data_IF_475497940198
#
_entry.id   IF_475497940198
#
_cell.length_a   1.000
_cell.length_b   1.000
_cell.length_c   1.000
_cell.angle_alpha   90.00
_cell.angle_beta   90.00
_cell.angle_gamma   90.00
#
_symmetry.space_group_name_H-M   'P 1'
#
loop_
_entity.id
_entity.type
_entity.pdbx_description
1 polymer ?
#
# COMPACT_ATOMS: atom_id res chain seq x y z
N UNK A 1 42.29 4.64 -65.11
CA UNK A 1 41.75 5.76 -64.70
C UNK A 1 40.64 4.98 -63.86
N UNK A 2 40.97 4.94 -62.55
CA UNK A 2 39.94 3.53 -61.49
C UNK A 2 38.89 4.70 -60.92
N UNK A 3 37.53 4.52 -61.01
CA UNK A 3 36.86 4.58 -60.44
C UNK A 3 36.43 4.44 -58.61
N UNK A 4 36.85 5.66 -57.95
CA UNK A 4 37.07 5.70 -56.43
C UNK A 4 35.50 5.65 -55.93
N UNK A 5 34.80 4.43 -55.68
CA UNK A 5 33.79 4.26 -54.64
C UNK A 5 33.84 4.74 -53.56
N UNK A 6 32.69 5.71 -53.45
CA UNK A 6 32.67 6.00 -51.74
C UNK A 6 32.18 5.24 -51.03
N UNK A 7 32.86 4.94 -50.26
CA UNK A 7 32.46 3.87 -49.03
C UNK A 7 31.38 4.67 -48.17
N UNK A 8 29.53 4.51 -48.56
CA UNK A 8 28.66 4.92 -47.37
C UNK A 8 28.26 4.41 -46.00
N UNK A 9 29.60 2.95 -45.90
CA UNK A 9 29.38 2.82 -44.53
C UNK A 9 30.05 3.37 -43.13
N UNK A 10 30.65 4.58 -43.53
CA UNK A 10 30.86 5.36 -42.27
C UNK A 10 29.73 6.44 -41.74
N UNK A 11 28.83 6.69 -42.05
CA UNK A 11 27.57 7.35 -41.93
C UNK A 11 26.68 6.87 -40.79
N UNK A 12 26.79 4.94 -40.62
CA UNK A 12 26.17 4.62 -39.72
C UNK A 12 26.63 4.22 -38.40
N UNK A 13 27.55 5.01 -37.90
CA UNK A 13 27.98 4.30 -36.79
C UNK A 13 28.25 5.65 -35.77
N UNK A 14 26.92 6.61 -35.70
CA UNK A 14 26.94 7.09 -34.24
C UNK A 14 25.02 7.25 -34.36
N UNK A 15 24.71 6.34 -34.06
CA UNK A 15 23.31 6.20 -33.47
C UNK A 15 23.24 4.32 -33.11
N UNK A 16 23.35 3.65 -31.98
CA UNK A 16 22.57 4.18 -30.86
C UNK A 16 23.56 3.76 -29.64
N UNK A 17 24.07 4.69 -28.88
CA UNK A 17 24.72 4.64 -27.10
C UNK A 17 23.40 4.12 -26.69
N UNK A 18 22.73 3.11 -26.83
CA UNK A 18 21.63 2.52 -26.24
C UNK A 18 21.58 3.16 -24.55
N UNK A 19 21.89 3.86 -23.85
CA UNK A 19 21.50 4.44 -22.47
C UNK A 19 20.64 3.53 -22.21
N UNK A 20 20.92 2.36 -21.92
CA UNK A 20 20.10 1.60 -20.65
C UNK A 20 19.74 2.34 -19.65
N UNK A 21 18.74 3.10 -19.46
CA UNK A 21 18.08 3.68 -18.25
C UNK A 21 18.89 2.91 -16.62
N UNK A 22 19.79 3.55 -15.93
CA UNK A 22 20.48 3.37 -14.41
C UNK A 22 19.12 2.56 -13.96
N UNK A 23 19.59 1.46 -13.51
CA UNK A 23 18.35 0.35 -12.61
C UNK A 23 17.91 0.93 -11.80
N UNK A 24 16.67 1.25 -11.30
CA UNK A 24 15.86 1.86 -10.21
C UNK A 24 16.56 1.01 -8.91
N UNK A 25 17.11 2.15 -8.21
CA UNK A 25 17.67 2.22 -7.10
C UNK A 25 16.78 1.62 -5.79
N UNK A 26 16.91 0.48 -5.25
CA UNK A 26 15.86 -0.19 -4.50
C UNK A 26 16.54 -0.09 -2.52
N UNK A 27 15.62 0.66 -1.97
CA UNK A 27 15.95 0.89 -0.85
C UNK A 27 15.34 -0.18 0.23
N UNK A 28 16.12 -0.76 0.96
CA UNK A 28 15.42 -1.58 2.37
C UNK A 28 14.73 -0.94 3.35
N UNK A 29 13.10 -1.00 3.72
CA UNK A 29 12.31 -1.11 4.61
C UNK A 29 13.32 -0.56 6.10
N UNK A 30 14.15 -1.33 5.98
CA UNK A 30 14.55 -0.84 7.11
C UNK A 30 15.16 0.77 7.32
N UNK A 31 15.95 1.81 6.25
CA UNK A 31 15.70 3.10 6.42
C UNK A 31 14.37 4.16 6.58
N UNK A 32 13.52 3.70 6.67
CA UNK A 32 12.39 4.25 6.74
C UNK A 32 11.71 4.03 8.34
N UNK A 33 12.41 3.11 8.85
CA UNK A 33 11.30 2.31 10.41
C UNK A 33 11.37 3.29 11.47
N UNK A 34 10.53 3.55 12.19
CA UNK A 34 10.20 4.58 13.02
C UNK A 34 10.61 5.69 12.87
N UNK A 35 10.65 6.26 11.75
CA UNK A 35 11.31 7.71 11.01
C UNK A 35 9.67 8.57 10.67
N UNK A 36 8.85 8.33 11.52
CA UNK A 36 7.36 8.89 11.69
C UNK A 36 6.74 8.70 12.75
N UNK A 37 5.81 9.62 12.95
CA UNK A 37 5.32 9.58 14.61
C UNK A 37 3.67 11.04 14.17
N UNK A 38 2.44 10.41 15.14
CA UNK A 38 1.30 11.23 14.76
C UNK A 38 0.33 10.70 13.73
N UNK A 39 -0.67 11.54 13.44
CA UNK A 39 -1.33 10.71 12.52
C UNK A 39 -1.36 10.58 10.79
N UNK A 40 -1.94 10.18 10.96
CA UNK A 40 -1.72 9.36 9.01
C UNK A 40 -3.32 8.70 8.52
N UNK A 41 -3.05 9.16 6.91
CA UNK A 41 -4.62 8.74 6.47
C UNK A 41 -4.48 7.42 5.25
N UNK A 42 -5.19 6.39 5.64
CA UNK A 42 -4.77 5.49 5.00
C UNK A 42 -5.78 5.49 3.39
N UNK A 43 -5.27 5.69 2.16
CA UNK A 43 -6.73 5.78 0.91
C UNK A 43 -6.68 4.88 0.52
N UNK A 44 -8.02 4.22 0.55
CA UNK A 44 -8.71 3.11 -0.21
C UNK A 44 -9.86 3.23 -1.02
N UNK A 45 -9.72 2.74 -2.37
CA UNK A 45 -10.87 2.64 -2.98
C UNK A 45 -12.09 2.89 -2.90
N UNK A 46 -12.78 2.70 -1.86
CA UNK A 46 -13.97 2.63 -1.41
C UNK A 46 -15.03 3.50 -2.15
N UNK A 47 -16.13 3.04 -1.94
CA UNK A 47 -16.73 4.21 -2.66
C UNK A 47 -17.40 5.22 -1.56
N UNK A 48 -17.50 5.36 -0.65
CA UNK A 48 -16.97 5.62 0.90
C UNK A 48 -15.97 6.98 0.53
N UNK A 49 -15.57 6.87 0.22
CA UNK A 49 -14.10 7.68 -0.23
C UNK A 49 -14.33 8.92 -0.88
N UNK A 50 -15.09 8.95 -2.04
CA UNK A 50 -15.96 9.58 -2.88
C UNK A 50 -16.06 11.17 -2.43
N UNK A 51 -16.55 11.41 -1.00
CA UNK A 51 -17.03 12.83 -0.54
C UNK A 51 -15.80 13.02 0.58
N UNK A 52 -14.84 12.31 0.84
CA UNK A 52 -13.61 12.82 2.11
C UNK A 52 -12.90 13.76 1.47
N UNK A 53 -13.16 14.92 2.70
CA UNK A 53 -12.78 16.17 1.67
C UNK A 53 -11.05 16.24 2.00
N UNK A 54 -10.05 15.77 1.08
CA UNK A 54 -8.69 15.48 1.33
C UNK A 54 -7.77 16.70 1.26
N UNK A 55 -8.40 17.87 1.19
CA UNK A 55 -7.65 18.98 0.50
C UNK A 55 -7.73 19.67 2.10
N UNK A 56 -8.30 19.26 2.85
CA UNK A 56 -8.44 19.99 4.72
C UNK A 56 -7.46 19.36 5.14
N UNK A 57 -7.28 17.74 5.08
CA UNK A 57 -6.10 17.07 5.55
C UNK A 57 -4.45 17.05 4.86
N UNK A 58 -4.77 18.05 3.85
CA UNK A 58 -3.74 17.86 3.03
C UNK A 58 -1.72 18.12 3.73
N UNK A 59 -2.05 18.93 5.21
CA UNK A 59 -0.99 18.81 6.14
C UNK A 59 -0.72 17.14 6.95
N UNK A 60 -1.71 16.34 6.86
CA UNK A 60 -0.93 15.03 7.42
C UNK A 60 -1.08 14.30 6.09
N UNK A 61 0.04 13.65 6.80
CA UNK A 61 0.70 12.78 5.73
C UNK A 61 -0.38 11.52 4.89
N UNK A 62 -0.13 11.00 3.85
CA UNK A 62 -1.13 10.11 2.98
C UNK A 62 -0.12 9.03 2.67
N UNK A 63 -1.06 7.90 2.82
CA UNK A 63 -0.54 6.60 1.98
C UNK A 63 -1.59 6.07 1.15
N UNK A 64 -1.32 5.74 0.01
CA UNK A 64 -2.36 5.38 -0.94
C UNK A 64 -2.20 4.12 -1.53
N UNK A 65 -2.65 3.31 -2.35
CA UNK A 65 -2.75 1.96 -3.23
C UNK A 65 -3.22 2.17 -4.40
N UNK A 66 -2.89 1.13 -5.56
CA UNK A 66 -3.78 0.71 -6.40
C UNK A 66 -4.12 1.85 -6.82
N UNK A 67 -5.39 2.49 -7.25
CA UNK A 67 -6.32 3.25 -7.88
C UNK A 67 -6.94 4.35 -7.15
N UNK A 68 -6.68 3.97 -5.78
CA UNK A 68 -6.91 4.82 -4.69
C UNK A 68 -6.12 6.50 -4.64
N UNK A 69 -5.19 5.86 -6.03
CA UNK A 69 -4.29 7.56 -6.20
C UNK A 69 -5.21 8.17 -6.89
N UNK A 70 -5.97 7.89 -7.61
CA UNK A 70 -7.27 8.71 -7.83
C UNK A 70 -7.96 9.98 -7.74
N UNK A 71 -7.54 9.85 -6.13
CA UNK A 71 -8.25 10.81 -5.26
C UNK A 71 -7.22 12.13 -5.21
N UNK A 72 -5.90 11.20 -5.64
CA UNK A 72 -4.83 12.83 -5.37
C UNK A 72 -5.08 13.36 -6.66
N UNK A 73 -5.67 13.58 -8.07
CA UNK A 73 -5.90 14.25 -8.97
C UNK A 73 -6.57 15.37 -9.09
N UNK A 74 -5.95 16.62 -9.39
CA UNK A 74 -6.42 17.57 -9.25
C UNK A 74 -5.67 18.47 -7.81
N UNK A 75 -4.89 17.83 -7.53
CA UNK A 75 -4.64 18.02 -5.76
C UNK A 75 -2.89 18.20 -6.22
N UNK A 76 -2.31 19.37 -5.28
CA UNK A 76 -0.79 19.20 -5.21
C UNK A 76 -0.19 18.35 -4.04
N UNK A 77 -1.23 17.75 -3.34
CA UNK A 77 -0.88 16.41 -2.53
C UNK A 77 -0.29 15.33 -3.08
N UNK A 78 0.99 15.34 -2.72
CA UNK A 78 2.01 14.03 -2.64
C UNK A 78 1.59 12.93 -1.45
N UNK A 79 1.73 11.50 -2.02
CA UNK A 79 1.16 10.57 -1.00
C UNK A 79 2.75 10.18 -0.52
N UNK A 80 2.52 10.01 0.58
CA UNK A 80 4.03 9.88 1.36
C UNK A 80 4.44 8.13 0.74
N UNK A 81 3.06 7.80 0.74
CA UNK A 81 3.80 6.32 0.18
C UNK A 81 2.63 5.95 -0.88
N UNK A 82 2.63 5.38 -2.30
CA UNK A 82 2.12 4.53 -2.52
C UNK A 82 2.81 3.25 -2.69
N UNK A 83 1.66 2.41 -2.75
CA UNK A 83 2.16 0.82 -2.27
C UNK A 83 1.31 -0.15 -3.53
N UNK A 84 1.33 -0.87 -3.86
CA UNK A 84 0.81 -1.71 -5.40
C UNK A 84 1.21 -2.68 -4.87
N UNK A 85 0.15 -4.22 -4.55
CA UNK A 85 1.21 -5.54 -4.29
C UNK A 85 0.16 -6.45 -5.38
N UNK A 86 -0.82 -5.51 -5.84
CA UNK A 86 -1.56 -6.40 -6.72
C UNK A 86 -0.91 -6.21 -8.02
N UNK A 87 -0.38 -7.34 -8.49
CA UNK A 87 0.58 -7.31 -9.62
C UNK A 87 -0.41 -7.14 -11.14
N UNK A 88 -1.79 -7.27 -11.52
CA UNK A 88 -2.45 -6.98 -12.49
C UNK A 88 -2.54 -5.43 -12.71
N UNK A 89 -2.91 -4.76 -11.31
CA UNK A 89 -3.27 -3.46 -11.68
C UNK A 89 -2.15 -2.70 -12.41
N UNK A 90 -1.25 -2.67 -12.38
CA UNK A 90 -0.08 -2.03 -13.77
C UNK A 90 -0.77 -1.96 -15.31
N UNK A 91 -1.12 -3.45 -15.21
CA UNK A 91 -1.69 -3.35 -16.79
C UNK A 91 -2.82 -3.20 -16.80
N UNK A 92 -3.93 -3.14 -15.69
CA UNK A 92 -5.17 -2.78 -16.19
C UNK A 92 -5.43 -0.99 -15.70
N UNK A 93 -4.61 -0.51 -14.95
CA UNK A 93 -4.99 0.68 -15.14
C UNK A 93 -3.11 1.72 -15.02
N UNK A 94 -2.85 1.42 -16.44
CA UNK A 94 -0.86 1.93 -16.71
C UNK A 94 -1.15 3.30 -16.67
N UNK A 95 -2.35 4.34 -16.84
CA UNK A 95 -1.76 5.55 -16.83
C UNK A 95 -1.83 6.10 -14.72
N UNK A 96 -2.92 5.40 -14.55
CA UNK A 96 -2.94 5.71 -12.95
C UNK A 96 -2.11 5.37 -12.16
N UNK A 97 -1.39 4.11 -12.27
CA UNK A 97 -0.57 3.48 -11.95
C UNK A 97 0.63 4.37 -12.37
N UNK A 98 1.09 4.69 -13.65
CA UNK A 98 2.20 5.87 -13.57
C UNK A 98 1.85 7.26 -13.06
N UNK A 99 0.84 7.98 -13.14
CA UNK A 99 0.60 8.83 -12.50
C UNK A 99 1.00 8.79 -10.80
N UNK A 100 0.58 7.54 -9.96
CA UNK A 100 1.04 7.30 -9.37
C UNK A 100 2.37 7.29 -8.62
N UNK A 101 3.55 6.59 -9.76
CA UNK A 101 4.78 6.26 -9.41
C UNK A 101 5.96 7.47 -9.48
N UNK A 102 5.13 8.67 -10.50
CA UNK A 102 5.66 9.90 -10.80
C UNK A 102 4.81 11.01 -9.62
N UNK A 103 4.39 11.00 -9.14
CA UNK A 103 3.86 11.29 -8.01
C UNK A 103 4.08 11.74 -6.36
N UNK A 104 3.83 10.47 -6.14
CA UNK A 104 4.56 9.97 -4.42
C UNK A 104 5.98 10.10 -4.08
N UNK A 105 5.82 10.65 -3.21
CA UNK A 105 7.50 10.60 -2.19
C UNK A 105 8.26 8.99 -2.03
N UNK A 106 7.59 7.60 -1.90
CA UNK A 106 8.25 6.50 -1.75
C UNK A 106 6.84 5.93 -2.50
N UNK A 107 7.98 4.29 -2.98
CA UNK A 107 6.90 3.65 -3.67
C UNK A 107 7.31 1.94 -3.39
N UNK A 108 6.22 1.36 -2.44
CA UNK A 108 6.55 0.07 -2.80
C UNK A 108 5.78 -1.01 -3.43
N UNK A 109 6.42 -1.61 -3.89
CA UNK A 109 6.10 -2.39 -5.24
C UNK A 109 7.00 -3.95 -5.02
N UNK A 110 6.51 -4.99 -5.64
CA UNK A 110 7.10 -6.12 -5.93
C UNK A 110 8.81 -5.85 -6.18
N UNK A 111 9.84 -6.78 -5.83
CA UNK A 111 11.43 -6.19 -6.55
C UNK A 111 11.36 -6.53 -7.97
N UNK A 112 10.36 -7.78 -8.18
CA UNK A 112 10.80 -8.09 -9.71
C UNK A 112 10.36 -6.88 -10.98
N UNK A 113 9.50 -5.98 -9.86
CA UNK A 113 8.83 -5.20 -10.70
C UNK A 113 9.59 -3.91 -11.36
N UNK A 114 10.72 -3.67 -10.42
CA UNK A 114 11.27 -2.50 -10.96
C UNK A 114 12.68 -2.83 -11.92
N UNK A 115 12.69 -4.30 -12.34
CA UNK A 115 13.35 -4.53 -12.74
C UNK A 115 12.95 -4.94 -14.13
N UNK A 116 11.38 -4.74 -14.18
CA UNK A 116 10.54 -4.68 -16.07
C UNK A 116 10.53 -3.13 -15.95
N UNK A 117 9.60 -3.29 -17.59
CA UNK A 117 9.07 -2.03 -18.02
C UNK A 117 8.27 -1.56 -17.25
N UNK A 118 8.42 -0.94 -16.28
CA UNK A 118 7.51 0.30 -15.52
C UNK A 118 8.04 1.17 -15.09
N UNK A 119 7.01 2.40 -15.35
CA UNK A 119 6.90 3.80 -15.23
C UNK A 119 8.30 3.90 -13.90
N UNK A 120 9.18 4.39 -14.19
CA UNK A 120 10.18 4.93 -12.78
C UNK A 120 9.52 5.30 -11.88
N UNK A 121 10.02 5.10 -10.09
CA UNK A 121 9.24 6.45 -9.36
C UNK A 121 10.23 7.36 -9.23
N UNK A 122 9.63 8.73 -9.12
CA UNK A 122 10.63 9.53 -8.99
C UNK A 122 10.56 9.83 -7.37
N UNK A 123 9.97 9.49 -6.19
CA UNK A 123 10.73 9.26 -5.32
C UNK A 123 11.08 7.81 -4.75
N UNK A 124 11.39 7.42 -4.00
CA UNK A 124 12.33 6.54 -3.18
C UNK A 124 11.59 5.32 -3.54
N UNK A 125 12.66 3.84 -4.05
CA UNK A 125 11.79 2.77 -4.46
C UNK A 125 12.14 1.68 -2.66
N UNK A 126 10.80 0.55 -2.45
CA UNK A 126 10.86 0.04 -1.82
C UNK A 126 10.48 -1.49 -2.34
N UNK A 127 11.38 -2.15 -1.46
CA UNK A 127 10.96 -4.01 -2.20
C UNK A 127 10.11 -4.46 -1.31
N UNK A 128 9.03 -4.53 -1.99
CA UNK A 128 7.77 -5.52 -0.88
C UNK A 128 8.37 -6.96 -0.91
N UNK A 129 8.18 -7.69 0.57
CA UNK A 129 8.15 -9.11 0.05
C UNK A 129 7.48 -10.03 1.03
N UNK A 130 6.84 -10.57 1.06
CA UNK A 130 6.28 -11.73 1.74
C UNK A 130 7.12 -11.84 3.41
N UNK A 131 6.10 -11.58 4.37
CA UNK A 131 6.65 -12.58 5.54
C UNK A 131 6.75 -13.85 5.36
N UNK A 132 7.95 -15.04 5.81
CA UNK A 132 8.16 -16.25 6.03
C UNK A 132 7.15 -17.03 6.28
N UNK A 133 6.93 -18.32 6.09
CA UNK A 133 5.81 -19.25 6.21
C UNK A 133 6.85 -19.77 7.70
N UNK A 134 6.25 -19.45 8.68
CA UNK A 134 7.15 -20.51 10.15
C UNK A 134 6.74 -21.81 10.11
N UNK A 135 7.72 -22.78 10.09
CA UNK A 135 7.73 -24.10 10.17
C UNK A 135 6.90 -24.32 12.12
N UNK A 136 6.70 -25.31 12.06
CA UNK A 136 5.56 -25.55 13.39
C UNK A 136 6.82 -25.27 14.54
N UNK A 137 8.23 -26.08 14.53
CA UNK A 137 8.97 -25.91 15.42
C UNK A 137 9.93 -24.69 15.75
N UNK A 138 9.74 -23.36 14.51
CA UNK A 138 10.16 -22.28 15.11
C UNK A 138 9.09 -21.54 15.77
N UNK A 139 7.62 -21.84 15.12
CA UNK A 139 6.32 -21.44 16.00
C UNK A 139 6.81 -21.20 17.57
N UNK A 140 7.31 -22.04 18.08
CA UNK A 140 7.21 -22.58 19.47
C UNK A 140 8.42 -21.78 20.12
N UNK A 141 9.27 -21.43 19.33
CA UNK A 141 10.74 -20.78 19.44
C UNK A 141 11.11 -19.95 19.29
N UNK A 142 10.63 -18.95 18.42
CA UNK A 142 10.60 -17.51 18.21
C UNK A 142 9.51 -16.75 18.75
N UNK A 143 10.15 -16.09 19.46
CA UNK A 143 9.28 -14.33 20.43
C UNK A 143 9.34 -13.67 19.40
N UNK A 144 9.42 -13.64 17.98
CA UNK A 144 9.81 -12.51 17.59
C UNK A 144 8.36 -11.52 17.67
N UNK A 145 8.79 -10.61 18.49
CA UNK A 145 7.46 -9.39 18.60
C UNK A 145 7.05 -9.00 17.57
N UNK A 146 8.43 -8.62 16.58
CA UNK A 146 8.43 -7.63 14.98
C UNK A 146 6.93 -8.67 14.61
N UNK A 147 6.70 -9.71 14.53
CA UNK A 147 5.62 -10.84 13.36
C UNK A 147 4.49 -10.75 14.23
N UNK A 148 3.84 -10.71 14.44
CA UNK A 148 2.49 -11.05 15.20
C UNK A 148 1.78 -12.31 14.80
N UNK A 149 1.45 -13.52 14.86
CA UNK A 149 0.75 -14.40 14.43
C UNK A 149 -0.39 -14.63 15.50
N UNK A 150 -1.16 -15.61 14.15
CA UNK A 150 -1.95 -16.62 14.86
C UNK A 150 -1.32 -17.80 15.15
N UNK A 151 -1.09 -17.78 17.27
CA UNK A 151 -0.46 -19.45 17.15
C UNK A 151 -2.00 -20.51 16.88
N UNK A 152 -1.49 -21.47 15.91
CA UNK A 152 -2.94 -22.71 15.51
C UNK A 152 -2.19 -23.86 14.93
N UNK A 153 -1.98 -24.86 15.68
CA UNK A 153 -1.42 -26.17 15.40
C UNK A 153 -2.10 -27.14 14.58
N UNK A 154 -3.28 -26.36 14.14
CA UNK A 154 -4.23 -27.09 13.44
C UNK A 154 -4.65 -27.04 11.98
N UNK A 155 -4.58 -25.63 11.49
CA UNK A 155 -4.48 -25.23 10.18
C UNK A 155 -3.47 -24.65 9.61
N UNK A 156 -2.82 -24.88 8.56
CA UNK A 156 -1.54 -24.45 7.61
C UNK A 156 -2.28 -22.91 7.29
N UNK A 157 -3.26 -23.08 6.67
CA UNK A 157 -4.23 -21.83 6.05
C UNK A 157 -4.08 -20.51 7.23
N UNK A 158 -4.32 -21.09 8.55
CA UNK A 158 -4.25 -20.21 9.99
C UNK A 158 -2.92 -19.26 10.47
N UNK A 159 -1.55 -19.99 9.47
CA UNK A 159 -0.54 -19.77 9.69
C UNK A 159 -0.30 -18.10 8.78
N UNK A 160 -1.34 -18.53 7.46
CA UNK A 160 -0.61 -16.93 6.54
C UNK A 160 -1.45 -15.68 7.27
N UNK A 161 -2.34 -15.84 8.46
CA UNK A 161 -2.87 -14.69 9.22
C UNK A 161 -1.68 -14.46 10.71
N UNK A 162 -1.45 -13.03 9.99
CA UNK A 162 -0.30 -12.52 10.90
C UNK A 162 -0.25 -10.89 10.63
N UNK A 163 0.11 -10.00 11.05
CA UNK A 163 0.63 -8.50 11.37
C UNK A 163 1.81 -8.37 11.40
N UNK A 164 2.83 -7.49 10.25
CA UNK A 164 4.16 -7.32 10.95
C UNK A 164 4.11 -5.88 10.93
N UNK A 165 4.94 -6.23 12.53
CA UNK A 165 5.49 -4.67 12.64
C UNK A 165 6.70 -3.71 12.74
N UNK A 166 7.57 -4.73 11.58
CA UNK A 166 8.56 -4.54 10.72
C UNK A 166 8.78 -5.33 9.35
N UNK A 167 8.63 -4.27 8.39
CA UNK A 167 8.88 -4.91 6.90
C UNK A 167 9.78 -5.18 6.50
N UNK A 168 10.51 -5.02 7.29
CA UNK A 168 12.11 -5.83 6.48
C UNK A 168 12.39 -7.14 6.91
N UNK A 169 11.07 -7.86 7.89
CA UNK A 169 10.60 -9.23 7.82
C UNK A 169 9.64 -9.72 6.88
N UNK A 170 9.10 -8.49 6.20
CA UNK A 170 8.14 -8.82 5.24
C UNK A 170 6.69 -8.59 5.46
N UNK A 171 5.73 -8.40 5.17
CA UNK A 171 4.13 -8.21 5.28
C UNK A 171 3.21 -9.50 4.94
N UNK A 172 2.05 -9.24 5.66
CA UNK A 172 1.44 -10.40 5.37
C UNK A 172 0.09 -9.31 4.72
N UNK A 173 -0.56 -9.91 3.87
CA UNK A 173 -1.33 -9.22 2.42
C UNK A 173 -3.33 -9.24 2.96
N UNK A 174 -3.07 -10.42 3.84
CA UNK A 174 -4.72 -10.58 4.00
C UNK A 174 -5.61 -10.30 3.13
N UNK A 175 -5.46 -10.73 1.82
CA UNK A 175 -6.25 -10.32 0.39
C UNK A 175 -6.84 -8.61 0.55
N UNK A 176 -5.60 -7.97 0.81
CA UNK A 176 -6.36 -6.25 0.71
C UNK A 176 -5.08 -5.34 0.49
N UNK A 177 -4.86 -4.55 -0.33
CA UNK A 177 -3.47 -4.13 -0.03
C UNK A 177 -3.74 -2.99 0.86
N UNK A 178 -4.63 -2.74 1.99
CA UNK A 178 -5.26 -1.70 2.94
C UNK A 178 -4.95 -2.37 3.77
N UNK A 179 -4.32 -3.48 4.10
CA UNK A 179 -4.13 -4.20 5.19
C UNK A 179 -2.12 -4.66 5.23
N UNK A 180 -1.99 -4.20 3.86
CA UNK A 180 -0.12 -3.53 3.77
C UNK A 180 -0.20 -2.62 4.20
N UNK A 181 -1.06 -1.92 3.63
CA UNK A 181 -0.46 -0.27 4.48
C UNK A 181 -0.89 0.26 5.96
N UNK A 182 -1.25 -0.56 6.59
CA UNK A 182 -1.57 -0.78 7.95
C UNK A 182 -0.50 -1.37 8.05
N UNK A 183 0.08 -1.99 8.28
CA UNK A 183 1.72 -2.87 8.67
C UNK A 183 2.93 -1.53 8.06
N UNK A 184 2.12 -1.19 7.23
CA UNK A 184 3.58 -0.15 6.37
C UNK A 184 3.30 1.07 7.50
N UNK A 185 2.20 1.48 8.23
CA UNK A 185 1.92 2.65 9.15
C UNK A 185 2.53 2.60 9.96
N UNK A 186 2.35 1.30 10.46
CA UNK A 186 3.08 1.09 12.09
C UNK A 186 4.43 0.98 12.17
N UNK A 187 5.16 0.11 10.92
CA UNK A 187 6.54 0.11 10.83
C UNK A 187 7.10 1.63 10.56
N UNK A 188 6.09 2.69 10.13
CA UNK A 188 6.81 3.83 9.94
C UNK A 188 7.19 4.67 11.15
N UNK A 189 6.22 4.38 12.39
CA UNK A 189 5.99 4.57 13.69
C UNK A 189 5.21 5.54 13.65
N UNK A 190 3.68 5.50 12.73
CA UNK A 190 2.66 6.15 13.05
C UNK A 190 1.72 5.84 14.64
N UNK A 191 0.82 6.60 15.00
CA UNK A 191 0.56 6.41 16.64
C UNK A 191 -1.38 6.60 15.93
N UNK A 192 -1.82 7.19 15.51
CA UNK A 192 -2.86 7.30 15.27
C UNK A 192 -3.50 7.52 13.26
N UNK A 193 -4.28 6.00 12.78
CA UNK A 193 -4.17 5.41 11.57
C UNK A 193 -5.73 6.30 11.30
N UNK A 194 -5.98 6.48 10.26
CA UNK A 194 -7.23 6.70 9.26
C UNK A 194 -7.67 6.33 8.32
N UNK A 195 -8.61 4.76 8.21
CA UNK A 195 -8.61 4.19 7.00
C UNK A 195 -10.22 5.11 6.12
N UNK A 196 -9.68 5.53 4.97
CA UNK A 196 -10.61 6.70 4.14
C UNK A 196 -10.72 4.90 2.77
N UNK A 197 -12.42 4.75 2.72
CA UNK A 197 -12.63 3.97 1.36
C UNK A 197 -12.45 3.07 1.61
N UNK A 198 -12.48 2.72 3.12
CA UNK A 198 -12.46 1.03 3.53
C UNK A 198 -13.56 0.56 3.84
N UNK A 199 -14.60 0.23 2.92
CA UNK A 199 -15.85 -0.12 3.22
C UNK A 199 -15.87 -1.68 2.79
N UNK A 200 -15.08 -2.94 2.55
CA UNK A 200 -15.34 -4.38 2.56
C UNK A 200 -16.39 -4.40 2.19
N UNK A 201 -17.01 -3.84 0.91
CA UNK A 201 -18.27 -4.34 0.25
C UNK A 201 -17.68 -4.39 -1.09
N UNK A 202 -17.81 -5.25 -2.03
CA UNK A 202 -17.32 -5.37 -3.15
C UNK A 202 -18.64 -4.81 -4.23
N UNK A 203 -20.00 -4.79 -3.68
CA UNK A 203 -21.13 -5.35 -4.75
C UNK A 203 -21.58 -2.96 -4.61
N UNK A 204 -20.65 -2.69 -3.94
CA UNK A 204 -20.22 -0.80 -4.33
C UNK A 204 -19.61 -0.25 -5.05
N UNK A 205 -18.37 -1.25 -5.32
CA UNK A 205 -17.52 -0.56 -6.49
C UNK A 205 -16.74 0.50 -5.84
N UNK A 206 -15.54 0.86 -6.75
CA UNK A 206 -14.62 1.64 -6.49
C UNK A 206 -15.15 2.93 -6.68
N UNK A 207 -14.73 3.66 -5.78
CA UNK A 207 -15.28 5.26 -6.29
C UNK A 207 -14.85 6.21 -7.56
N UNK A 208 -13.42 5.92 -8.49
CA UNK A 208 -13.16 6.09 -9.39
C UNK A 208 -13.78 5.16 -10.44
N UNK A 209 -14.12 4.27 -10.25
CA UNK A 209 -14.57 3.36 -11.64
C UNK A 209 -16.18 3.87 -11.74
N UNK A 210 -16.49 3.92 -13.41
CA UNK A 210 -17.71 3.79 -14.06
C UNK A 210 -18.77 2.98 -14.31
N UNK A 211 -19.94 2.58 -14.23
CA UNK A 211 -20.32 1.70 -14.74
C UNK A 211 -19.83 1.54 -16.47
N UNK A 212 -19.08 1.83 -17.16
CA UNK A 212 -18.62 1.69 -18.17
C UNK A 212 -17.17 1.40 -18.65
N UNK A 213 -16.62 1.46 -17.20
CA UNK A 213 -15.28 1.26 -17.29
C UNK A 213 -14.94 -0.25 -17.25
N UNK A 214 -13.25 -0.79 -17.17
CA UNK A 214 -12.72 -1.85 -17.20
C UNK A 214 -12.46 -1.59 -15.81
N UNK A 215 -13.42 -2.47 -15.27
CA UNK A 215 -13.17 -2.69 -13.72
C UNK A 215 -12.52 -3.58 -13.45
N UNK A 216 -11.38 -3.14 -12.50
CA UNK A 216 -10.36 -4.17 -11.83
C UNK A 216 -10.87 -5.22 -11.47
N UNK A 217 -10.53 -6.08 -11.48
CA UNK A 217 -11.21 -7.39 -10.69
C UNK A 217 -10.74 -7.18 -9.04
N UNK A 218 -11.79 -7.41 -8.22
CA UNK A 218 -12.20 -8.00 -6.69
C UNK A 218 -12.40 -9.22 -6.20
N UNK A 219 -11.86 -9.75 -5.25
CA UNK A 219 -12.33 -10.91 -4.65
C UNK A 219 -12.13 -10.39 -3.25
N UNK A 220 -12.78 -9.75 -2.66
CA UNK A 220 -13.06 -9.17 -1.06
C UNK A 220 -13.27 -10.48 -0.65
N UNK A 221 -14.92 -10.36 -1.10
CA UNK A 221 -16.54 -11.02 -0.27
C UNK A 221 -15.98 -12.47 -0.25
N UNK A 222 -14.88 -12.74 -1.59
CA UNK A 222 -14.66 -14.79 -1.66
C UNK A 222 -13.50 -14.64 -0.10
N UNK A 223 -12.67 -13.83 0.53
CA UNK A 223 -12.06 -13.83 1.38
C UNK A 223 -12.09 -13.14 2.32
N UNK A 224 -13.56 -12.52 2.95
CA UNK A 224 -13.56 -11.98 3.87
C UNK A 224 -13.60 -12.63 4.79
N UNK A 225 -14.52 -13.44 5.59
CA UNK A 225 -15.05 -14.29 6.71
C UNK A 225 -13.05 -15.00 6.59
N UNK A 226 -12.84 -15.86 5.27
CA UNK A 226 -11.40 -16.73 5.70
C UNK A 226 -10.22 -15.94 5.71
N UNK A 227 -9.84 -14.85 5.91
CA UNK A 227 -8.49 -14.05 5.72
C UNK A 227 -8.32 -12.76 5.79
N UNK A 228 -9.62 -12.12 5.43
CA UNK A 228 -9.47 -10.61 5.92
C UNK A 228 -10.12 -10.30 7.50
N UNK A 229 -11.09 -10.45 7.86
CA UNK A 229 -11.54 -10.44 9.03
C UNK A 229 -10.83 -10.72 10.34
N UNK A 230 -10.55 -12.59 10.13
CA UNK A 230 -9.75 -12.98 10.98
C UNK A 230 -8.64 -11.94 11.20
N UNK A 231 -7.21 -11.27 10.25
CA UNK A 231 -6.35 -10.92 10.20
C UNK A 231 -6.82 -9.49 11.16
N UNK A 232 -7.47 -8.89 10.28
CA UNK A 232 -7.89 -7.15 11.16
C UNK A 232 -8.71 -7.79 12.49
N UNK A 233 -9.07 -8.90 13.00
CA UNK A 233 -9.42 -9.09 14.25
C UNK A 233 -8.01 -9.72 14.96
N UNK A 234 -7.00 -10.06 14.47
CA UNK A 234 -5.82 -10.20 15.27
C UNK A 234 -5.00 -9.25 15.29
N UNK A 235 -4.87 -8.02 14.69
CA UNK A 235 -4.37 -6.72 14.82
C UNK A 235 -5.33 -6.20 15.91
N UNK A 236 -6.61 -6.20 15.92
CA UNK A 236 -7.13 -5.41 17.07
C UNK A 236 -6.85 -5.70 18.33
N UNK A 237 -6.71 -7.31 18.40
CA UNK A 237 -6.14 -7.72 19.69
C UNK A 237 -5.37 -7.70 20.50
N UNK A 238 -4.09 -7.62 19.22
CA UNK A 238 -2.91 -7.80 19.46
C UNK A 238 -1.68 -6.76 19.21
N UNK A 239 -2.23 -5.92 18.38
CA UNK A 239 -1.70 -4.78 18.08
C UNK A 239 -2.03 -3.68 18.29
N UNK A 240 -3.13 -3.34 17.88
CA UNK A 240 -3.86 -1.84 18.39
C UNK A 240 -3.32 -1.55 20.37
N UNK A 241 -3.36 -0.38 20.38
CA UNK A 241 -2.88 -0.27 21.74
C UNK A 241 -2.28 1.61 22.03
N UNK A 242 -2.26 1.88 23.11
CA UNK A 242 -2.29 3.11 23.21
C UNK A 242 -1.11 3.97 22.05
N UNK A 243 0.05 3.16 21.29
CA UNK A 243 0.70 3.71 20.59
C UNK A 243 0.33 3.26 19.73
N UNK A 244 -0.54 2.81 18.84
CA UNK A 244 -1.17 2.54 17.52
C UNK A 244 -2.61 2.36 17.43
N UNK A 245 -3.37 3.27 16.94
CA UNK A 245 -4.94 3.66 17.40
C UNK A 245 -5.24 3.22 15.80
N UNK A 246 -6.36 2.41 15.39
CA UNK A 246 -7.33 2.60 14.12
C UNK A 246 -8.24 2.68 14.02
N UNK A 247 -8.87 3.60 13.08
CA UNK A 247 -10.41 4.22 13.03
C UNK A 247 -10.76 4.03 11.25
N UNK A 248 -12.06 3.88 11.23
CA UNK A 248 -12.56 3.61 9.79
C UNK A 248 -13.37 4.86 9.67
N UNK A 249 -12.83 5.51 8.41
CA UNK A 249 -14.04 6.81 8.39
C UNK A 249 -15.12 6.27 7.29
N UNK A 250 -15.38 5.04 7.09
CA UNK A 250 -16.72 4.55 6.38
C UNK A 250 -17.51 4.26 7.31
N UNK A 251 -18.28 4.84 7.49
CA UNK A 251 -19.93 4.32 8.18
C UNK A 251 -20.37 3.09 7.90
N UNK A 252 -20.58 2.79 6.60
CA UNK A 252 -20.97 1.58 6.12
C UNK A 252 -20.39 0.77 5.93
N UNK A 253 -18.89 0.90 6.36
CA UNK A 253 -18.34 -0.72 6.30
C UNK A 253 -18.50 -1.78 6.73
N UNK A 254 -18.35 -2.95 5.68
CA UNK A 254 -18.75 -4.19 6.73
C UNK A 254 -17.64 -4.75 7.71
N UNK A 255 -16.76 -4.10 7.88
CA UNK A 255 -15.69 -4.33 9.26
C UNK A 255 -16.37 -4.03 10.86
N UNK A 256 -16.73 -4.74 11.26
CA UNK A 256 -17.32 -4.91 12.73
C UNK A 256 -16.33 -3.66 13.49
N UNK A 257 -17.73 -2.79 14.61
CA UNK A 257 -17.13 -1.84 15.16
C UNK A 257 -15.82 -1.67 16.04
N UNK A 258 -16.60 -3.14 16.73
CA UNK A 258 -15.86 -3.88 17.80
C UNK A 258 -14.05 -4.34 17.33
N UNK A 259 -14.17 -4.34 15.78
CA UNK A 259 -12.82 -4.75 15.44
C UNK A 259 -12.26 -3.34 14.93
N UNK A 260 -12.17 -2.53 14.23
CA UNK A 260 -12.00 -1.26 14.12
C UNK A 260 -13.00 0.18 14.24
N UNK A 261 -12.99 0.75 15.21
CA UNK A 261 -13.79 1.75 15.50
C UNK A 261 -14.52 2.97 14.04
N UNK A 262 -15.71 3.20 14.49
CA UNK A 262 -16.06 4.12 13.16
C UNK A 262 -16.42 5.32 13.59
N UNK A 263 -15.14 6.22 12.80
CA UNK A 263 -15.42 7.73 13.49
C UNK A 263 -15.98 8.37 12.08
N UNK A 264 -17.16 9.43 12.61
CA UNK A 264 -17.36 10.47 11.58
C UNK A 264 -16.15 11.17 11.55
N UNK A 265 -16.74 12.26 10.45
CA UNK A 265 -15.67 13.07 10.09
C UNK A 265 -15.15 14.64 11.03
N UNK A 266 -16.54 14.55 12.06
CA UNK A 266 -16.14 15.77 12.79
C UNK A 266 -15.52 15.16 13.82
N UNK A 267 -15.54 13.75 14.17
CA UNK A 267 -14.81 12.81 15.57
C UNK A 267 -13.06 12.93 14.97
N UNK A 268 -13.02 12.67 13.93
CA UNK A 268 -11.50 12.91 12.75
C UNK A 268 -10.74 13.88 13.02
N UNK A 269 -11.86 15.72 12.91
CA UNK A 269 -11.20 16.50 13.07
C UNK A 269 -10.24 16.83 14.42
N UNK A 270 -11.49 16.40 15.05
CA UNK A 270 -11.28 16.47 16.49
C UNK A 270 -10.12 16.10 16.88
N UNK A 271 -9.77 14.42 16.83
CA UNK A 271 -8.85 13.54 17.23
C UNK A 271 -7.42 14.09 16.37
N UNK A 272 -7.54 14.30 14.88
CA UNK A 272 -6.36 14.97 14.21
C UNK A 272 -5.89 16.22 15.12
N UNK A 273 -6.92 17.08 15.63
CA UNK A 273 -6.50 18.44 16.30
C UNK A 273 -6.15 17.94 17.53
N UNK A 274 -6.36 17.21 17.81
CA UNK A 274 -5.80 16.78 19.57
C UNK A 274 -4.23 16.07 18.93
N UNK A 275 -4.17 15.61 17.97
CA UNK A 275 -2.52 14.22 18.42
C UNK A 275 -1.52 15.46 17.35
N UNK A 276 -2.21 17.05 17.15
CA UNK A 276 -0.99 17.63 16.64
C UNK A 276 -0.37 18.72 17.47
N UNK A 277 -1.21 18.87 18.83
CA UNK A 277 -1.19 19.64 20.15
C UNK A 277 0.08 18.89 20.98
N UNK A 278 0.06 17.62 21.19
CA UNK A 278 1.01 16.61 21.56
C UNK A 278 2.46 15.99 21.23
#
# INVERSE_FOLDING_TARGET
MTSQSINSTRYLRNAVDEHMPEPTRVLDFSTCRGTKKGPVFLIGSGKSAKDFPIKEFSHIPMITMNGAFSMFAGTNIKPLFYVCSDRDFPNQQPELFAAAMRSSENVGLWEDQFRGDIPRPSGRAYALKKSPRLSTVAALCSRENALVRKLSLWSSRSRDIGFSKNLELGFFDARTVMYLALQLSYHLGFDDVFLVGFDMNQSVGRFYESSSDNCSPCGLDQHYESRILPSLELMSKQVVGSDFQVFNVSKSSRVPHEVIPKLSLDEVRHKVSCALQG
#
